data_IF_375104854217
#
_entry.id   IF_375104854217
#
_cell.length_a   1.000
_cell.length_b   1.000
_cell.length_c   1.000
_cell.angle_alpha   90.00
_cell.angle_beta   90.00
_cell.angle_gamma   90.00
#
_symmetry.space_group_name_H-M   'P 1'
#
loop_
_entity.id
_entity.type
_entity.pdbx_description
1 polymer ?
#
# COMPACT_ATOMS: atom_id res chain seq x y z
N UNK A 1 18.65 2.46 16.02
CA UNK A 1 17.61 1.74 15.13
C UNK A 1 17.45 0.55 14.29
N UNK A 2 17.27 -0.44 14.28
CA UNK A 2 17.67 -1.67 13.00
C UNK A 2 17.27 -1.24 11.75
N UNK A 3 18.03 -1.33 10.59
CA UNK A 3 17.61 -1.58 9.38
C UNK A 3 16.06 -1.80 8.76
N UNK A 4 15.71 -2.64 9.57
CA UNK A 4 14.43 -3.45 9.03
C UNK A 4 13.17 -2.75 9.91
N UNK A 5 13.55 -1.92 11.09
CA UNK A 5 12.73 -1.17 12.00
C UNK A 5 12.32 -0.30 11.44
N UNK A 6 13.32 0.69 10.60
CA UNK A 6 13.19 1.79 10.04
C UNK A 6 12.12 1.87 8.85
N UNK A 7 12.62 0.70 7.78
CA UNK A 7 11.72 0.09 6.70
C UNK A 7 10.08 -0.36 6.92
N UNK A 8 9.92 -1.58 8.00
CA UNK A 8 8.66 -1.55 9.03
C UNK A 8 7.88 0.09 9.06
N UNK A 9 8.31 0.71 9.77
CA UNK A 9 7.70 1.91 10.54
C UNK A 9 7.55 3.07 8.85
N UNK A 10 8.23 2.54 7.75
CA UNK A 10 7.68 3.61 6.28
C UNK A 10 7.01 2.50 5.72
N UNK A 11 6.82 1.49 6.13
CA UNK A 11 5.76 0.88 5.62
C UNK A 11 4.39 0.95 6.01
N UNK A 12 4.35 0.92 7.48
CA UNK A 12 3.21 1.12 7.97
C UNK A 12 2.71 2.63 7.98
N UNK A 13 3.54 3.53 7.93
CA UNK A 13 3.13 4.91 7.97
C UNK A 13 2.34 5.46 6.36
N UNK A 14 3.42 4.32 5.61
CA UNK A 14 1.84 4.38 4.04
C UNK A 14 0.72 3.47 4.14
N UNK A 15 1.16 2.61 4.63
CA UNK A 15 -0.58 2.29 4.59
C UNK A 15 -1.71 2.61 5.36
N UNK A 16 -1.19 3.21 6.31
CA UNK A 16 -1.69 3.95 7.66
C UNK A 16 -2.72 5.37 6.64
N UNK A 17 -1.57 6.01 6.14
CA UNK A 17 -1.50 7.46 5.05
C UNK A 17 -2.51 7.48 3.96
N UNK A 18 -2.29 6.05 3.43
CA UNK A 18 -3.07 5.79 2.29
C UNK A 18 -4.40 5.50 2.59
N UNK A 19 -4.87 4.79 3.96
CA UNK A 19 -5.88 4.42 4.63
C UNK A 19 -6.81 5.52 4.68
N UNK A 20 -5.90 6.49 5.28
CA UNK A 20 -7.02 7.91 6.11
C UNK A 20 -7.03 8.30 4.59
N UNK A 21 -6.26 8.32 3.82
CA UNK A 21 -6.85 9.59 2.54
C UNK A 21 -7.83 8.77 1.43
N UNK A 22 -7.72 7.22 1.35
CA UNK A 22 -8.99 6.70 0.45
C UNK A 22 -10.45 6.87 1.24
N UNK A 23 -10.30 6.74 2.94
CA UNK A 23 -11.57 6.86 3.55
C UNK A 23 -12.22 8.19 3.61
N UNK A 24 -11.19 9.12 3.45
CA UNK A 24 -12.05 10.44 3.14
C UNK A 24 -12.37 10.94 1.75
N UNK A 25 -11.89 10.17 0.61
CA UNK A 25 -12.47 10.01 -0.80
C UNK A 25 -13.74 8.95 -1.01
N UNK A 26 -14.00 8.52 -0.04
CA UNK A 26 -14.99 6.96 0.11
C UNK A 26 -16.34 7.84 0.74
N UNK A 27 -15.67 8.47 1.53
CA UNK A 27 -16.75 9.44 2.59
C UNK A 27 -17.30 11.19 1.90
N UNK A 28 -16.52 11.22 1.27
CA UNK A 28 -16.90 12.30 0.31
C UNK A 28 -17.74 11.96 -1.23
N UNK A 29 -17.62 10.83 -1.10
CA UNK A 29 -18.39 9.75 -2.55
C UNK A 29 -17.59 10.65 -3.99
N UNK A 30 -16.46 10.77 -3.99
CA UNK A 30 -15.63 11.10 -4.85
C UNK A 30 -15.69 10.04 -6.01
N UNK A 31 -16.15 9.89 -7.03
CA UNK A 31 -16.21 8.89 -8.26
C UNK A 31 -14.50 8.88 -8.60
N UNK A 32 -14.28 7.62 -8.35
CA UNK A 32 -13.02 7.05 -8.54
C UNK A 32 -12.77 6.93 -10.05
N UNK A 33 -12.14 7.38 -11.40
CA UNK A 33 -12.58 6.55 -12.74
C UNK A 33 -12.79 5.36 -12.67
N UNK A 34 -13.58 4.63 -13.92
CA UNK A 34 -13.45 3.84 -14.28
C UNK A 34 -12.21 2.68 -14.08
N UNK A 35 -11.75 2.40 -13.16
CA UNK A 35 -10.16 1.27 -13.63
C UNK A 35 -10.85 0.10 -13.28
N UNK A 36 -10.81 -0.21 -14.66
CA UNK A 36 -10.73 -2.20 -14.85
C UNK A 36 -9.60 -2.98 -14.03
N UNK A 37 -8.43 -1.89 -13.84
CA UNK A 37 -7.55 -2.54 -12.91
C UNK A 37 -7.77 -2.81 -11.72
N UNK A 38 -8.16 -1.50 -11.44
CA UNK A 38 -8.80 -1.81 -9.75
C UNK A 38 -10.09 -2.26 -9.46
N UNK A 39 -11.14 -2.38 -10.28
CA UNK A 39 -12.08 -3.25 -9.98
C UNK A 39 -11.87 -4.74 -10.03
N UNK A 40 -10.99 -5.25 -10.88
CA UNK A 40 -10.56 -6.60 -10.92
C UNK A 40 -9.65 -6.95 -10.10
N UNK A 41 -8.69 -5.94 -9.31
CA UNK A 41 -8.15 -6.16 -8.08
C UNK A 41 -8.99 -6.43 -6.67
N UNK A 42 -10.26 -5.39 -6.69
CA UNK A 42 -11.39 -5.68 -5.68
C UNK A 42 -12.26 -6.66 -5.79
N UNK A 43 -12.19 -7.37 -6.66
CA UNK A 43 -12.85 -8.77 -6.69
C UNK A 43 -12.10 -9.62 -6.45
N UNK A 44 -10.87 -9.72 -5.93
CA UNK A 44 -9.87 -11.04 -5.20
C UNK A 44 -10.66 -10.78 -3.59
N UNK A 45 -11.11 -9.64 -3.73
CA UNK A 45 -12.08 -9.54 -2.06
C UNK A 45 -10.91 -10.06 -0.51
N UNK A 46 -9.76 -9.65 -1.40
CA UNK A 46 -8.66 -9.82 -0.10
C UNK A 46 -9.43 -8.55 1.43
N UNK A 47 -9.60 -7.52 0.99
CA UNK A 47 -10.22 -6.54 1.79
C UNK A 47 -10.98 -5.91 1.09
N UNK A 48 -12.32 -5.86 2.14
CA UNK A 48 -13.80 -4.78 1.76
C UNK A 48 -14.35 -3.86 2.82
N UNK A 49 -13.29 -2.84 3.20
CA UNK A 49 -13.22 -1.33 3.91
C UNK A 49 -13.80 -0.72 3.05
N UNK A 50 -13.58 -0.43 2.13
CA UNK A 50 -14.63 1.07 1.79
C UNK A 50 -16.03 0.34 0.59
N UNK A 51 -16.63 1.53 0.61
CA UNK A 51 -18.11 1.47 0.16
C UNK A 51 -17.82 0.74 -2.02
N UNK A 52 -16.80 2.00 -2.13
CA UNK A 52 -16.29 1.80 -3.91
C UNK A 52 -15.07 0.81 -3.72
N UNK A 53 -15.47 -0.15 -4.81
CA UNK A 53 -15.13 -1.07 -5.12
C UNK A 53 -13.53 -0.96 -5.65
N UNK A 54 -13.25 0.21 -6.53
CA UNK A 54 -12.06 0.65 -6.72
C UNK A 54 -10.99 1.08 -6.04
N UNK A 55 -12.00 1.90 -4.82
CA UNK A 55 -11.07 2.27 -3.22
C UNK A 55 -10.31 1.20 -2.35
N UNK A 56 -11.04 0.16 -2.95
CA UNK A 56 -10.65 -1.44 -2.18
C UNK A 56 -9.81 -2.01 -3.19
N UNK A 57 -9.49 -1.81 -4.32
CA UNK A 57 -8.66 -2.01 -5.12
C UNK A 57 -7.80 -1.16 -5.38
N UNK A 58 -7.65 0.21 -4.81
CA UNK A 58 -6.56 0.79 -4.85
C UNK A 58 -5.68 0.36 -3.39
N UNK A 59 -6.53 0.32 -2.25
CA UNK A 59 -6.32 0.10 -1.18
C UNK A 59 -4.84 -1.05 -1.16
N UNK A 60 -5.85 -2.73 -1.65
CA UNK A 60 -4.56 -3.93 -1.65
C UNK A 60 -3.40 -3.49 -2.81
N UNK A 61 -3.61 -2.33 -3.59
CA UNK A 61 -2.02 -2.27 -4.61
C UNK A 61 -1.34 -1.17 -3.33
N UNK A 62 -1.48 -0.66 -2.59
CA UNK A 62 -1.03 0.30 -1.38
C UNK A 62 -0.24 -0.78 -0.84
N UNK A 63 -1.25 -1.76 -0.29
CA UNK A 63 -0.41 -2.69 0.30
C UNK A 63 0.38 -3.70 -0.03
N UNK A 64 0.56 -4.06 -1.19
CA UNK A 64 1.26 -4.61 -2.30
C UNK A 64 2.78 -3.48 -2.17
N UNK A 65 2.78 -2.38 -2.34
CA UNK A 65 3.70 -1.47 -2.85
C UNK A 65 4.18 -1.49 -1.31
N UNK A 66 3.54 -1.46 -0.04
CA UNK A 66 3.98 -1.43 0.92
C UNK A 66 5.05 -2.65 1.77
N UNK A 67 4.94 -3.89 0.90
CA UNK A 67 5.50 -4.85 0.92
C UNK A 67 6.64 -5.05 0.36
N UNK A 68 6.77 -3.89 -1.09
CA UNK A 68 8.01 -3.99 -1.92
C UNK A 68 8.70 -3.51 -0.91
N UNK A 69 8.14 -1.58 -0.38
CA UNK A 69 9.25 -0.75 0.12
C UNK A 69 9.88 -1.63 1.29
N UNK A 70 9.39 -2.75 2.36
CA UNK A 70 9.99 -3.74 2.97
C UNK A 70 11.22 -4.46 2.58
N UNK A 71 10.61 -5.44 1.12
CA UNK A 71 12.10 -5.93 0.82
C UNK A 71 12.96 -5.35 0.47
N UNK A 72 12.74 -4.14 -0.47
CA UNK A 72 13.75 -2.97 -1.23
C UNK A 72 14.61 -2.65 -0.39
N UNK A 73 13.82 -1.89 0.70
CA UNK A 73 14.66 -1.51 2.17
C UNK A 73 15.53 -2.73 2.70
N UNK A 74 15.45 -3.45 2.62
CA UNK A 74 16.31 -4.84 3.35
C UNK A 74 17.68 -4.97 2.08
N UNK A 75 16.90 -5.64 1.18
CA UNK A 75 17.84 -5.76 -0.34
C UNK A 75 19.07 -4.76 -0.50
N UNK A 76 18.46 -3.43 -0.67
CA UNK A 76 19.69 -2.47 -0.32
C UNK A 76 20.43 -2.20 0.98
N UNK A 77 19.60 -2.64 1.76
CA UNK A 77 21.13 -2.92 3.02
C UNK A 77 22.16 -3.58 3.00
N UNK A 78 21.44 -5.21 2.74
CA UNK A 78 22.60 -6.08 2.17
C UNK A 78 23.77 -5.73 1.68
N UNK A 79 23.05 -4.90 -0.02
CA UNK A 79 24.27 -4.91 -1.04
C UNK A 79 25.40 -4.09 -0.35
N UNK A 80 25.41 -3.14 0.57
CA UNK A 80 26.06 -2.07 1.28
C UNK A 80 27.26 -2.94 1.93
N UNK A 81 26.66 -4.16 2.69
CA UNK A 81 27.40 -4.50 3.50
C UNK A 81 28.23 -5.71 2.83
N UNK A 82 28.45 -6.09 1.75
CA UNK A 82 29.33 -6.48 0.86
C UNK A 82 30.25 -6.32 -0.06
N UNK A 83 30.39 -4.50 -0.05
CA UNK A 83 31.47 -4.00 -0.91
C UNK A 83 32.83 -3.38 0.01
N UNK A 84 32.94 -4.09 1.58
CA UNK A 84 33.92 -3.39 2.62
C UNK A 84 34.51 -4.87 3.10
#
# INVERSE_FOLDING_TARGET
MSKFLKYLISAILFAIGTFILIFIFDYLKLSPNDSGFLSNLSNLELFSFFSTPEFNGLFVLCLFISVLIIIFGLLSGSKKESEY
#
